data_IF_670976826676
#
_entry.id   IF_670976826676
#
_cell.length_a   1.000
_cell.length_b   1.000
_cell.length_c   1.000
_cell.angle_alpha   90.00
_cell.angle_beta   90.00
_cell.angle_gamma   90.00
#
_symmetry.space_group_name_H-M   'P 1'
#
loop_
_entity.id
_entity.type
_entity.pdbx_description
1 polymer ?
#
# COMPACT_ATOMS: atom_id res chain seq x y z
N UNK A 1 -38.55 -59.13 -5.70
CA UNK A 1 -37.51 -58.99 -6.76
C UNK A 1 -37.62 -57.77 -7.43
N UNK A 2 -36.63 -56.89 -7.06
CA UNK A 2 -36.28 -55.67 -8.39
C UNK A 2 -36.16 -54.60 -7.75
N UNK A 3 -34.74 -54.60 -7.57
CA UNK A 3 -33.37 -54.18 -6.83
C UNK A 3 -33.42 -53.02 -8.02
N UNK A 4 -34.00 -51.65 -7.32
CA UNK A 4 -33.13 -50.62 -7.94
C UNK A 4 -32.08 -49.90 -7.37
N UNK A 5 -31.09 -50.24 -8.07
CA UNK A 5 -29.72 -49.78 -8.03
C UNK A 5 -29.46 -48.48 -8.23
N UNK A 6 -28.97 -47.29 -7.27
CA UNK A 6 -28.50 -45.77 -6.78
C UNK A 6 -27.64 -45.68 -8.34
N UNK A 7 -27.84 -45.09 -9.44
CA UNK A 7 -26.86 -44.67 -9.93
C UNK A 7 -26.38 -42.82 -9.94
N UNK A 8 -26.38 -42.52 -8.65
CA UNK A 8 -25.24 -40.90 -8.87
C UNK A 8 -23.66 -40.69 -8.99
N UNK A 9 -23.90 -40.63 -9.93
CA UNK A 9 -22.50 -39.87 -10.56
C UNK A 9 -22.33 -38.67 -9.96
N UNK A 10 -21.73 -38.63 -9.52
CA UNK A 10 -20.88 -37.07 -8.98
C UNK A 10 -20.10 -36.61 -10.27
N UNK A 11 -20.41 -36.18 -10.70
CA UNK A 11 -19.15 -35.22 -11.89
C UNK A 11 -18.09 -34.28 -10.85
N UNK A 12 -17.27 -34.58 -10.49
CA UNK A 12 -16.22 -34.22 -9.70
C UNK A 12 -15.55 -33.13 -11.13
N UNK A 13 -15.95 -32.14 -11.07
CA UNK A 13 -15.27 -31.56 -12.35
C UNK A 13 -13.70 -30.57 -11.63
N UNK A 14 -12.84 -31.24 -11.29
CA UNK A 14 -11.76 -30.74 -10.35
C UNK A 14 -10.92 -29.72 -11.48
N UNK A 15 -11.13 -28.55 -11.48
CA UNK A 15 -10.13 -27.56 -12.36
C UNK A 15 -8.77 -27.64 -11.48
N UNK A 16 -7.74 -28.67 -11.96
CA UNK A 16 -7.03 -28.85 -11.88
C UNK A 16 -5.85 -27.84 -12.84
N UNK A 17 -5.96 -26.78 -12.55
CA UNK A 17 -5.02 -26.10 -13.75
C UNK A 17 -3.59 -26.25 -13.38
N UNK A 18 -2.75 -26.97 -13.58
CA UNK A 18 -1.53 -26.86 -13.95
C UNK A 18 -0.24 -25.34 -13.27
N UNK A 19 0.57 -26.43 -11.84
CA UNK A 19 1.35 -25.50 -11.34
C UNK A 19 2.66 -26.28 -12.39
N UNK A 20 2.78 -24.66 -12.84
CA UNK A 20 4.54 -24.73 -13.62
C UNK A 20 4.84 -23.40 -13.91
N UNK A 21 4.81 -22.32 -12.57
CA UNK A 21 5.32 -21.05 -13.15
C UNK A 21 6.51 -20.83 -11.90
N UNK A 22 7.80 -20.64 -12.04
CA UNK A 22 8.85 -20.51 -11.31
C UNK A 22 8.94 -19.75 -10.04
N UNK A 23 8.60 -19.48 -8.67
CA UNK A 23 8.29 -18.48 -7.67
C UNK A 23 9.80 -18.09 -7.45
N UNK A 24 10.00 -16.88 -8.11
CA UNK A 24 10.68 -16.45 -8.05
C UNK A 24 10.55 -15.26 -6.49
N UNK A 25 11.57 -15.37 -5.17
CA UNK A 25 11.27 -15.01 -4.00
C UNK A 25 11.93 -13.48 -4.42
N UNK A 26 10.92 -12.19 -4.22
CA UNK A 26 11.45 -10.84 -4.32
C UNK A 26 11.33 -10.47 -2.99
N UNK A 27 11.40 -8.94 -2.50
CA UNK A 27 11.32 -8.52 -1.73
C UNK A 27 10.78 -6.87 -2.12
N UNK A 28 9.94 -6.07 -0.72
CA UNK A 28 9.15 -5.08 -1.13
C UNK A 28 9.12 -3.61 -2.06
N UNK A 29 7.89 -3.99 -2.22
CA UNK A 29 7.25 -2.31 -3.13
C UNK A 29 7.27 -1.52 -1.70
N UNK A 30 7.13 -0.26 -2.85
CA UNK A 30 6.15 1.51 -2.11
C UNK A 30 4.65 0.79 -2.51
N UNK A 31 3.75 1.26 -1.09
CA UNK A 31 2.59 1.44 -1.12
C UNK A 31 2.05 0.31 -1.85
N UNK A 32 0.79 -0.49 -1.22
CA UNK A 32 -0.31 -1.20 -1.20
C UNK A 32 -0.80 -1.48 -2.62
N UNK A 33 0.15 -2.65 -3.60
CA UNK A 33 -0.60 -2.92 -4.24
C UNK A 33 -0.34 -2.20 -5.70
N UNK A 34 -0.22 -1.08 -6.01
CA UNK A 34 -0.89 -0.38 -7.47
C UNK A 34 0.15 -0.44 -8.35
N UNK A 35 0.07 -0.94 -9.64
CA UNK A 35 1.05 -0.87 -10.70
C UNK A 35 1.42 0.20 -11.53
N UNK A 36 2.84 0.24 -10.96
CA UNK A 36 3.02 1.76 -11.38
C UNK A 36 2.76 2.15 -12.74
N UNK A 37 1.84 2.48 -13.12
CA UNK A 37 1.40 2.79 -14.51
C UNK A 37 2.22 4.17 -15.54
N UNK A 38 2.12 4.91 -14.40
CA UNK A 38 2.89 6.18 -14.97
C UNK A 38 4.70 5.90 -15.83
N UNK A 39 5.55 5.25 -14.99
CA UNK A 39 6.40 4.59 -16.13
C UNK A 39 6.48 3.76 -16.47
N UNK A 40 5.77 2.62 -16.95
CA UNK A 40 5.42 1.94 -17.89
C UNK A 40 4.49 2.73 -18.80
N UNK A 41 3.74 3.50 -18.60
CA UNK A 41 3.03 3.75 -19.60
C UNK A 41 3.88 4.88 -21.22
N UNK A 42 4.77 5.51 -20.18
CA UNK A 42 6.09 6.21 -20.65
C UNK A 42 6.99 5.73 -21.79
N UNK A 43 7.13 4.21 -21.57
CA UNK A 43 7.41 3.58 -22.44
C UNK A 43 7.13 3.02 -23.41
N UNK A 44 5.74 2.80 -23.71
CA UNK A 44 4.86 2.17 -24.37
C UNK A 44 4.64 3.41 -25.51
N UNK A 45 4.88 2.67 -26.73
CA UNK A 45 4.47 3.95 -27.96
C UNK A 45 2.82 3.67 -28.11
N UNK A 46 2.44 4.98 -27.30
CA UNK A 46 1.23 4.98 -27.18
C UNK A 46 0.68 6.16 -28.48
N UNK A 47 -0.43 6.11 -29.23
CA UNK A 47 -1.02 6.82 -29.81
C UNK A 47 -1.31 8.36 -29.21
N UNK A 48 -1.70 9.43 -30.41
CA UNK A 48 -1.98 10.76 -29.55
C UNK A 48 -3.10 10.53 -28.88
N UNK A 49 -4.53 9.56 -29.52
CA UNK A 49 -5.71 9.53 -29.14
C UNK A 49 -5.83 8.31 -27.41
N UNK A 50 -5.13 7.16 -27.67
CA UNK A 50 -4.83 6.84 -25.93
C UNK A 50 -3.95 7.41 -24.94
N UNK A 51 -2.99 8.08 -25.29
CA UNK A 51 -3.04 9.44 -24.65
C UNK A 51 -3.73 9.94 -23.52
N UNK A 52 -4.54 10.92 -24.71
CA UNK A 52 -5.82 11.86 -24.32
C UNK A 52 -6.68 10.64 -23.41
N UNK A 53 -7.02 9.66 -23.70
CA UNK A 53 -8.10 8.68 -23.22
C UNK A 53 -7.19 8.43 -21.76
N UNK A 54 -5.87 8.08 -21.85
CA UNK A 54 -5.44 7.71 -20.32
C UNK A 54 -5.53 8.76 -19.61
N UNK A 55 -5.07 9.86 -19.88
CA UNK A 55 -4.80 11.33 -18.95
C UNK A 55 -6.57 11.52 -18.45
N UNK A 56 -7.17 11.12 -19.35
CA UNK A 56 -9.10 11.48 -19.16
C UNK A 56 -9.08 10.48 -18.08
N UNK A 57 -8.89 9.48 -18.38
CA UNK A 57 -9.16 8.14 -16.82
C UNK A 57 -8.30 8.70 -15.66
N UNK A 58 -7.14 8.91 -15.54
CA UNK A 58 -6.56 9.14 -14.73
C UNK A 58 -6.87 10.80 -14.04
N UNK A 59 -7.46 11.41 -14.44
CA UNK A 59 -7.87 12.84 -14.24
C UNK A 59 -9.64 11.91 -13.54
N UNK A 60 -10.27 11.47 -14.12
CA UNK A 60 -11.71 11.23 -13.24
C UNK A 60 -11.29 10.48 -12.21
N UNK A 61 -10.08 9.29 -11.99
CA UNK A 61 -10.14 8.82 -11.06
C UNK A 61 -9.43 9.34 -9.88
N UNK A 62 -8.76 10.30 -9.82
CA UNK A 62 -8.08 11.95 -8.96
C UNK A 62 -9.24 12.25 -8.43
N UNK A 63 -10.42 12.55 -9.79
CA UNK A 63 -11.29 13.74 -8.72
C UNK A 63 -12.32 12.79 -8.05
N UNK A 64 -12.65 11.39 -8.95
CA UNK A 64 -13.18 10.68 -7.54
C UNK A 64 -13.11 10.69 -6.40
N UNK A 65 -11.58 9.97 -6.41
CA UNK A 65 -10.75 9.98 -5.01
C UNK A 65 -11.03 11.71 -4.14
N UNK A 66 -10.57 12.23 -4.88
CA UNK A 66 -10.39 13.61 -4.39
C UNK A 66 -12.31 13.59 -2.99
N UNK A 67 -13.16 13.14 -3.72
CA UNK A 67 -14.45 12.95 -2.99
C UNK A 67 -14.30 12.49 -1.70
N UNK A 68 -13.76 11.58 -1.35
CA UNK A 68 -13.81 10.87 -0.10
C UNK A 68 -11.75 11.82 0.60
N UNK A 69 -11.52 12.44 0.04
CA UNK A 69 -10.27 12.99 1.22
C UNK A 69 -11.05 13.68 2.15
N UNK A 70 -11.96 14.14 2.82
CA UNK A 70 -12.51 14.33 4.25
C UNK A 70 -12.99 12.93 4.65
N UNK A 71 -13.55 11.94 4.08
CA UNK A 71 -13.18 10.96 5.06
C UNK A 71 -12.10 9.62 5.21
N UNK A 72 -11.27 10.30 4.47
CA UNK A 72 -9.95 9.63 4.89
C UNK A 72 -9.57 10.17 5.55
N UNK A 73 -9.67 12.06 6.00
CA UNK A 73 -8.88 12.67 6.62
C UNK A 73 -9.75 12.14 8.40
N UNK A 74 -11.22 12.55 8.44
CA UNK A 74 -11.95 12.11 9.26
C UNK A 74 -11.40 11.20 10.24
N UNK A 75 -11.22 9.60 9.13
CA UNK A 75 -11.05 8.38 9.99
C UNK A 75 -9.73 8.46 10.36
N UNK A 76 -8.42 8.78 9.93
CA UNK A 76 -7.39 9.40 10.39
C UNK A 76 -6.90 10.08 11.67
N UNK A 77 -8.03 10.65 11.63
CA UNK A 77 -7.76 11.37 12.85
C UNK A 77 -8.96 10.86 14.27
N UNK A 78 -10.07 9.92 13.86
CA UNK A 78 -10.52 9.77 14.64
C UNK A 78 -9.52 8.38 15.00
N UNK A 79 -8.38 7.58 14.04
CA UNK A 79 -8.03 6.33 15.08
C UNK A 79 -6.98 6.86 15.76
N UNK A 80 -6.32 8.03 15.76
CA UNK A 80 -5.51 8.85 16.58
C UNK A 80 -5.81 9.66 17.85
N UNK A 81 -6.99 9.77 17.42
CA UNK A 81 -7.55 10.21 18.78
C UNK A 81 -7.66 9.25 19.78
N UNK A 82 -8.46 7.82 18.92
CA UNK A 82 -8.57 7.18 19.96
C UNK A 82 -6.71 6.56 20.22
N UNK A 83 -5.72 6.02 19.74
CA UNK A 83 -4.73 5.70 19.92
C UNK A 83 -3.76 6.50 20.93
N UNK A 84 -4.30 8.33 21.12
CA UNK A 84 -3.97 9.01 22.14
C UNK A 84 -4.52 9.46 23.22
N UNK A 85 -5.46 8.28 23.37
CA UNK A 85 -6.14 8.76 24.51
C UNK A 85 -5.50 7.66 25.69
N UNK A 86 -5.48 8.16 27.14
CA UNK A 86 -5.33 7.38 27.86
C UNK A 86 -5.56 6.02 28.42
N UNK A 87 -7.07 6.00 27.58
CA UNK A 87 -7.54 4.45 27.63
C UNK A 87 -7.67 4.03 26.72
N UNK A 88 -6.98 2.65 26.70
CA UNK A 88 -6.77 1.74 25.72
C UNK A 88 -8.76 0.92 25.42
N UNK A 89 -9.36 1.64 24.29
CA UNK A 89 -10.35 0.66 24.35
C UNK A 89 -10.32 0.36 23.30
N UNK A 90 -10.19 -0.69 23.14
CA UNK A 90 -10.19 -2.35 22.54
C UNK A 90 -11.17 -2.93 21.21
N UNK A 91 -12.20 -1.97 21.10
CA UNK A 91 -13.48 -2.16 20.10
C UNK A 91 -13.88 -1.23 19.43
N UNK A 92 -13.41 0.45 20.11
CA UNK A 92 -13.55 1.06 19.30
C UNK A 92 -12.31 1.46 18.32
N UNK A 93 -11.25 1.09 18.66
CA UNK A 93 -10.15 0.86 17.73
C UNK A 93 -9.97 -0.39 16.94
N UNK A 94 -10.60 -1.24 17.06
CA UNK A 94 -10.88 -2.48 16.20
C UNK A 94 -12.12 -1.98 14.65
N UNK A 95 -13.00 -1.56 15.58
CA UNK A 95 -14.02 -0.52 14.55
C UNK A 95 -13.85 0.55 13.73
N UNK A 96 -12.61 1.16 14.52
CA UNK A 96 -11.91 2.47 13.46
C UNK A 96 -11.30 1.85 12.35
N UNK A 97 -10.25 0.77 12.73
CA UNK A 97 -9.34 -0.53 11.83
C UNK A 97 -9.94 -0.90 10.76
N UNK A 98 -11.18 -1.42 10.78
CA UNK A 98 -12.33 -2.11 9.96
C UNK A 98 -12.69 -1.61 9.22
N UNK A 99 -13.41 0.45 9.21
CA UNK A 99 -13.85 1.27 8.63
C UNK A 99 -13.19 1.58 7.50
N UNK A 100 -11.67 2.37 7.88
CA UNK A 100 -10.15 2.51 7.52
C UNK A 100 -10.06 1.24 6.61
N UNK A 101 -9.89 -0.08 6.89
CA UNK A 101 -9.76 -0.95 5.82
C UNK A 101 -10.51 -0.82 4.40
N UNK A 102 -12.49 -1.10 5.16
CA UNK A 102 -12.97 -0.50 3.94
C UNK A 102 -13.00 0.88 3.16
N UNK A 103 -12.62 1.38 3.54
CA UNK A 103 -12.41 2.50 2.61
C UNK A 103 -11.06 2.73 1.51
N UNK A 104 -10.03 1.74 2.45
CA UNK A 104 -9.22 1.79 1.74
C UNK A 104 -9.45 0.67 0.26
N UNK A 105 -10.35 -0.56 0.95
CA UNK A 105 -10.33 -1.13 -0.34
C UNK A 105 -11.26 -0.99 -1.50
N UNK A 106 -12.08 0.12 -0.93
CA UNK A 106 -12.75 0.86 -2.08
C UNK A 106 -11.85 1.65 -3.11
N UNK A 107 -11.25 2.34 -2.37
CA UNK A 107 -10.55 3.36 -3.21
C UNK A 107 -9.33 2.58 -3.89
N UNK A 108 -8.99 1.82 -3.31
CA UNK A 108 -8.14 0.44 -4.37
C UNK A 108 -8.73 -0.14 -5.31
N UNK A 109 -10.41 -0.55 -5.29
CA UNK A 109 -11.38 -0.80 -5.90
C UNK A 109 -11.62 0.37 -7.52
N UNK A 110 -11.56 1.68 -6.76
CA UNK A 110 -11.33 2.96 -8.03
C UNK A 110 -9.99 2.48 -8.79
N UNK A 111 -8.88 2.61 -8.06
CA UNK A 111 -7.61 1.96 -8.73
C UNK A 111 -7.82 0.95 -10.02
N UNK A 112 -8.42 -0.21 -9.62
CA UNK A 112 -8.02 -1.12 -10.16
C UNK A 112 -8.97 -1.12 -11.58
N UNK A 113 -10.09 -0.30 -10.78
CA UNK A 113 -11.12 -0.11 -12.17
C UNK A 113 -10.37 0.73 -13.33
N UNK A 114 -9.65 1.59 -12.93
CA UNK A 114 -9.18 2.60 -13.68
C UNK A 114 -8.10 1.81 -14.69
N UNK A 115 -7.15 1.39 -13.71
CA UNK A 115 -5.99 0.37 -14.36
C UNK A 115 -6.23 -0.57 -15.51
N UNK A 116 -7.67 -1.22 -15.29
CA UNK A 116 -8.50 -1.82 -16.13
C UNK A 116 -8.68 -1.41 -17.43
N UNK A 117 -9.56 -0.20 -17.41
CA UNK A 117 -9.94 0.51 -18.21
C UNK A 117 -8.65 0.84 -19.42
N UNK A 118 -7.64 1.46 -18.57
CA UNK A 118 -6.55 1.81 -19.23
C UNK A 118 -5.93 0.34 -20.10
N UNK A 119 -5.63 -0.76 -19.38
CA UNK A 119 -5.48 -1.75 -20.01
C UNK A 119 -5.92 -2.28 -21.23
N UNK A 120 -7.44 -2.14 -21.36
CA UNK A 120 -8.60 -2.04 -22.32
C UNK A 120 -8.24 -1.38 -23.39
N UNK A 121 -7.82 0.02 -23.42
CA UNK A 121 -7.48 0.60 -24.41
C UNK A 121 -5.79 -0.06 -25.32
N UNK A 122 -5.22 -0.34 -24.80
CA UNK A 122 -3.71 -0.93 -25.02
C UNK A 122 -4.31 -2.12 -26.23
N UNK A 123 -4.00 -1.64 -27.10
CA UNK A 123 -3.06 -3.30 -28.31
C UNK A 123 -2.45 -4.23 -28.09
N UNK A 124 -2.47 -5.31 -28.47
CA UNK A 124 -2.02 -6.69 -28.13
C UNK A 124 -0.68 -6.70 -27.90
N UNK A 125 0.23 -5.52 -29.20
CA UNK A 125 1.85 -5.34 -28.90
C UNK A 125 1.82 -4.68 -27.45
N UNK A 126 1.13 -3.56 -27.57
CA UNK A 126 1.49 -2.76 -26.29
C UNK A 126 1.07 -3.46 -24.95
N UNK A 127 0.12 -4.17 -24.94
CA UNK A 127 0.13 -5.24 -23.81
C UNK A 127 1.02 -6.03 -23.44
N UNK A 128 1.29 -6.72 -24.49
CA UNK A 128 2.82 -7.87 -24.46
C UNK A 128 3.85 -6.11 -23.84
N UNK A 129 4.29 -5.79 -24.18
CA UNK A 129 5.47 -4.36 -23.40
C UNK A 129 4.51 -3.84 -22.49
N UNK A 130 3.92 -3.90 -22.19
CA UNK A 130 3.28 -3.65 -20.60
C UNK A 130 3.58 -4.68 -19.52
N UNK A 131 3.64 -5.73 -20.26
CA UNK A 131 3.79 -6.79 -19.00
C UNK A 131 5.44 -7.29 -18.88
N UNK A 132 5.97 -6.66 -20.22
CA UNK A 132 7.23 -6.85 -20.54
C UNK A 132 8.10 -5.74 -19.31
N UNK A 133 7.70 -4.85 -19.04
CA UNK A 133 7.86 -3.48 -18.18
C UNK A 133 7.58 -3.84 -17.00
N UNK A 134 6.38 -4.50 -16.85
CA UNK A 134 6.00 -4.88 -15.66
C UNK A 134 7.27 -5.51 -14.92
N UNK A 135 7.01 -6.74 -15.57
CA UNK A 135 7.84 -7.71 -15.07
C UNK A 135 9.77 -7.54 -15.03
N UNK A 136 10.34 -6.37 -15.88
CA UNK A 136 11.66 -5.76 -16.06
C UNK A 136 11.60 -5.00 -14.16
N UNK A 137 10.71 -4.56 -14.18
CA UNK A 137 10.40 -3.64 -12.62
C UNK A 137 10.49 -4.31 -11.91
N UNK A 138 9.80 -5.77 -11.59
CA UNK A 138 10.27 -6.55 -10.60
C UNK A 138 10.89 -7.49 -10.49
N UNK A 139 12.24 -7.17 -11.69
CA UNK A 139 13.08 -7.90 -11.38
C UNK A 139 14.47 -6.77 -11.03
N UNK A 140 14.29 -5.48 -11.84
CA UNK A 140 15.26 -4.41 -11.35
C UNK A 140 15.70 -4.43 -9.92
N UNK A 141 13.98 -4.61 -9.08
CA UNK A 141 14.74 -4.28 -7.87
C UNK A 141 15.04 -5.66 -7.09
N UNK A 142 15.50 -6.53 -7.89
CA UNK A 142 15.94 -7.88 -7.33
C UNK A 142 17.56 -7.22 -7.04
N UNK A 143 18.35 -6.16 -8.59
CA UNK A 143 19.01 -6.00 -8.03
C UNK A 143 19.88 -5.06 -7.87
N UNK A 144 19.35 -3.62 -7.91
CA UNK A 144 19.24 -2.32 -7.45
C UNK A 144 19.82 -2.37 -5.96
N UNK A 145 19.77 -3.43 -4.92
CA UNK A 145 20.15 -3.29 -3.67
C UNK A 145 21.40 -3.34 -2.95
N UNK A 146 22.55 -4.05 -4.36
CA UNK A 146 23.58 -4.31 -4.32
C UNK A 146 24.89 -3.47 -5.42
N UNK A 147 24.76 -2.44 -5.94
CA UNK A 147 25.22 -1.64 -6.99
C UNK A 147 24.73 -0.50 -6.61
N UNK A 148 25.18 1.11 -5.70
CA UNK A 148 25.10 2.48 -6.08
C UNK A 148 25.17 2.95 -4.51
N UNK A 149 25.97 2.96 -3.58
CA UNK A 149 27.08 3.84 -3.31
C UNK A 149 27.63 4.47 -4.47
N UNK A 150 27.70 5.85 -4.29
CA UNK A 150 28.78 6.85 -5.33
C UNK A 150 28.49 7.68 -6.46
N UNK A 151 28.18 8.24 -6.61
CA UNK A 151 29.05 9.49 -7.71
C UNK A 151 27.94 9.74 -8.74
N UNK A 152 26.56 10.10 -8.73
CA UNK A 152 26.06 11.61 -9.36
C UNK A 152 25.11 12.81 -9.03
N UNK A 153 25.72 13.75 -8.21
CA UNK A 153 24.84 15.05 -8.41
C UNK A 153 25.59 15.85 -6.83
N UNK A 154 26.76 16.81 -7.57
CA UNK A 154 27.36 17.71 -6.86
C UNK A 154 26.30 18.90 -6.67
N UNK A 155 25.90 19.31 -5.05
CA UNK A 155 24.77 20.11 -4.78
C UNK A 155 23.54 19.35 -4.38
N UNK A 156 23.81 18.62 -3.48
CA UNK A 156 22.42 17.89 -2.79
C UNK A 156 22.90 17.76 -1.45
N UNK A 157 22.23 18.05 -0.69
CA UNK A 157 22.35 18.68 1.38
C UNK A 157 22.43 17.17 1.84
N UNK A 158 23.49 16.91 2.41
CA UNK A 158 23.83 15.54 3.12
C UNK A 158 22.42 14.96 3.45
N UNK A 159 22.01 13.55 2.85
CA UNK A 159 20.49 12.99 3.33
C UNK A 159 21.22 11.92 4.77
N UNK A 160 20.69 12.58 5.61
CA UNK A 160 20.91 11.95 6.73
C UNK A 160 20.42 10.57 7.17
N UNK A 161 21.24 9.55 7.28
CA UNK A 161 21.35 8.24 7.06
C UNK A 161 19.97 7.95 8.38
N UNK A 162 19.20 6.76 8.15
CA UNK A 162 18.23 6.45 9.39
C UNK A 162 18.52 6.80 10.67
N UNK A 163 19.82 6.26 10.94
CA UNK A 163 20.27 6.20 12.52
C UNK A 163 20.30 7.83 12.97
N UNK A 164 20.68 8.72 11.90
CA UNK A 164 20.83 10.04 12.15
C UNK A 164 19.53 10.49 12.44
N UNK A 165 18.45 10.21 11.59
CA UNK A 165 17.31 10.83 12.07
C UNK A 165 16.79 10.00 13.05
N UNK A 166 16.69 9.30 13.07
CA UNK A 166 16.08 8.36 14.28
C UNK A 166 16.80 9.20 15.96
N UNK A 167 17.81 9.22 15.45
CA UNK A 167 19.00 10.13 16.67
C UNK A 167 18.90 11.77 17.04
N UNK A 168 18.03 12.38 16.15
CA UNK A 168 17.27 13.76 15.86
C UNK A 168 16.07 13.91 16.30
N UNK A 169 15.40 12.75 16.02
CA UNK A 169 13.67 12.54 16.93
C UNK A 169 13.74 12.28 18.34
N UNK A 170 15.17 11.21 18.98
CA UNK A 170 14.91 11.04 20.51
C UNK A 170 15.49 12.54 20.93
N UNK A 171 16.91 13.05 20.53
CA UNK A 171 17.21 14.24 21.03
C UNK A 171 15.71 15.80 20.98
N UNK A 172 15.14 15.87 19.99
CA UNK A 172 13.95 16.52 20.14
C UNK A 172 12.90 16.25 20.90
N UNK A 173 12.42 14.84 21.01
CA UNK A 173 11.75 14.51 22.02
C UNK A 173 12.45 14.55 23.45
N UNK A 174 13.29 14.57 24.00
CA UNK A 174 14.50 14.25 24.56
C UNK A 174 14.37 13.34 25.67
N UNK A 175 13.78 12.20 24.61
CA UNK A 175 13.21 10.49 25.14
C UNK A 175 14.66 10.30 26.59
N UNK A 176 13.57 9.56 27.54
CA UNK A 176 14.63 8.81 28.44
C UNK A 176 14.91 7.37 27.43
N UNK A 177 16.28 6.99 28.25
CA UNK A 177 16.78 5.28 27.81
C UNK A 177 15.78 4.42 27.51
N UNK A 178 14.81 4.18 28.62
CA UNK A 178 13.60 3.39 28.55
C UNK A 178 12.86 3.27 27.34
N UNK A 179 12.50 4.85 27.28
CA UNK A 179 11.66 5.38 26.12
C UNK A 179 12.18 5.01 24.50
N UNK A 180 13.33 5.19 24.80
CA UNK A 180 14.04 4.83 23.49
C UNK A 180 14.06 3.43 23.40
N UNK A 181 14.56 2.79 24.23
CA UNK A 181 14.05 1.14 24.15
C UNK A 181 12.94 0.74 23.78
N UNK A 182 12.21 1.29 24.53
CA UNK A 182 10.42 0.90 24.01
C UNK A 182 10.40 1.26 22.59
N UNK A 183 10.79 2.55 22.15
CA UNK A 183 10.74 2.95 20.38
C UNK A 183 12.23 1.78 19.31
N UNK A 184 12.70 1.69 20.12
CA UNK A 184 13.41 0.49 19.01
C UNK A 184 13.01 -0.49 18.91
N UNK A 185 12.65 -1.79 20.02
CA UNK A 185 11.86 -2.67 20.44
C UNK A 185 10.80 -2.75 19.43
N UNK A 186 10.18 -1.80 19.32
CA UNK A 186 8.91 -1.71 18.68
C UNK A 186 9.25 -1.80 16.94
N UNK A 187 10.19 -0.84 16.71
CA UNK A 187 10.46 -0.49 15.29
C UNK A 187 11.36 -1.65 14.92
N UNK A 188 12.02 -2.58 15.49
CA UNK A 188 12.67 -4.13 15.13
C UNK A 188 11.35 -4.93 14.87
N UNK A 189 10.42 -4.82 15.84
CA UNK A 189 9.34 -6.12 15.75
C UNK A 189 8.40 -5.40 14.53
N UNK A 190 8.31 -3.95 14.22
CA UNK A 190 7.38 -3.88 12.98
C UNK A 190 8.39 -4.19 11.43
N UNK A 191 9.37 -4.26 11.82
CA UNK A 191 10.62 -4.56 10.67
C UNK A 191 10.49 -6.15 10.37
N UNK A 192 10.75 -6.72 11.70
CA UNK A 192 10.43 -8.48 11.63
C UNK A 192 8.97 -8.38 10.77
N UNK A 193 7.96 -8.07 11.72
CA UNK A 193 6.65 -8.45 10.58
C UNK A 193 6.74 -7.89 9.37
N UNK A 194 7.45 -7.11 9.02
CA UNK A 194 7.26 -6.67 7.61
C UNK A 194 7.78 -7.62 6.66
N UNK A 195 9.25 -7.92 7.21
CA UNK A 195 10.10 -9.01 6.40
C UNK A 195 8.88 -10.49 6.67
N UNK A 196 8.48 -11.02 7.47
CA UNK A 196 7.65 -12.06 7.27
C UNK A 196 6.46 -11.72 6.54
N UNK A 197 5.95 -11.22 6.27
CA UNK A 197 4.85 -10.90 5.34
C UNK A 197 4.95 -10.53 4.46
N UNK A 198 6.24 -10.53 3.86
CA UNK A 198 6.55 -9.56 2.57
C UNK A 198 6.28 -10.69 1.25
N UNK A 199 6.34 -12.03 1.55
CA UNK A 199 5.75 -12.94 0.16
C UNK A 199 4.25 -12.89 0.17
N UNK A 200 3.35 -12.50 1.34
CA UNK A 200 1.90 -12.40 1.39
C UNK A 200 1.86 -10.92 0.21
N UNK A 201 2.70 -9.94 0.84
CA UNK A 201 2.25 -8.92 -0.03
C UNK A 201 2.51 -9.13 -1.76
N UNK A 202 3.72 -9.69 -1.94
CA UNK A 202 4.11 -9.96 -3.36
C UNK A 202 2.99 -10.67 -3.64
N UNK A 203 2.28 -12.20 -3.40
CA UNK A 203 1.33 -12.72 -3.49
C UNK A 203 0.21 -11.89 -4.33
N UNK A 204 -0.60 -10.85 -3.20
CA UNK A 204 -1.48 -9.66 -3.23
C UNK A 204 -1.11 -9.15 -4.31
N UNK A 205 0.03 -8.66 -4.13
CA UNK A 205 0.35 -7.62 -5.63
C UNK A 205 0.28 -8.30 -7.36
N UNK A 206 0.33 -9.74 -6.97
CA UNK A 206 0.33 -10.55 -8.20
C UNK A 206 -0.96 -10.62 -8.44
N UNK A 207 -1.92 -10.99 -7.88
CA UNK A 207 -3.27 -11.42 -7.94
C UNK A 207 -3.91 -9.95 -8.41
N UNK A 208 -3.42 -9.06 -7.64
CA UNK A 208 -3.92 -7.66 -8.59
C UNK A 208 -3.92 -6.92 -9.83
N UNK A 209 -2.45 -8.05 -10.36
CA UNK A 209 -2.06 -7.68 -11.80
C UNK A 209 -3.22 -8.77 -12.23
N UNK A 210 -3.27 -9.77 -11.62
CA UNK A 210 -4.14 -10.85 -12.41
C UNK A 210 -5.52 -10.27 -12.77
N UNK A 211 -5.96 -9.57 -11.92
CA UNK A 211 -7.35 -8.98 -12.00
C UNK A 211 -7.49 -7.60 -13.03
N UNK A 212 -6.44 -6.65 -13.29
CA UNK A 212 -6.25 -5.61 -13.77
C UNK A 212 -6.03 -6.17 -15.18
N UNK A 213 -5.33 -7.16 -15.48
CA UNK A 213 -5.24 -7.73 -16.90
C UNK A 213 -5.90 -8.65 -17.31
N UNK A 214 -6.92 -9.15 -16.57
CA UNK A 214 -7.74 -10.09 -17.24
C UNK A 214 -9.16 -9.70 -18.36
N UNK A 215 -9.31 -10.34 -18.92
CA UNK A 215 -10.39 -9.78 -20.32
C UNK A 215 -11.67 -8.98 -19.90
N UNK A 216 -12.26 -9.17 -18.50
CA UNK A 216 -13.62 -8.60 -17.76
C UNK A 216 -12.90 -8.75 -16.54
N UNK A 217 -13.33 -7.56 -15.42
CA UNK A 217 -13.16 -7.26 -14.98
C UNK A 217 -14.02 -8.10 -13.64
N UNK A 218 -13.80 -8.65 -12.38
CA UNK A 218 -14.32 -9.76 -12.01
C UNK A 218 -14.04 -9.03 -10.23
N UNK A 219 -15.63 -8.25 -10.13
CA UNK A 219 -15.54 -8.23 -8.70
C UNK A 219 -15.69 -8.89 -7.52
N UNK A 220 -16.15 -9.89 -8.18
CA UNK A 220 -16.32 -11.14 -7.07
C UNK A 220 -14.48 -11.62 -6.96
N UNK A 221 -13.91 -11.75 -8.15
CA UNK A 221 -12.29 -12.10 -7.38
C UNK A 221 -12.08 -10.58 -6.66
N UNK A 222 -11.86 -9.94 -6.41
CA UNK A 222 -11.79 -8.67 -5.97
C UNK A 222 -12.32 -8.70 -4.36
N UNK A 223 -13.16 -8.81 -4.19
CA UNK A 223 -14.05 -9.48 -2.87
C UNK A 223 -13.34 -10.88 -2.58
N UNK A 224 -13.12 -11.64 -3.09
CA UNK A 224 -12.37 -12.41 -2.45
C UNK A 224 -11.00 -12.68 -2.26
N UNK A 225 -9.72 -11.95 -2.61
CA UNK A 225 -9.09 -11.33 -2.20
C UNK A 225 -8.99 -10.61 -1.06
N UNK A 226 -9.67 -9.58 -0.82
CA UNK A 226 -10.14 -9.00 -0.01
C UNK A 226 -10.39 -9.85 1.68
N UNK A 227 -11.32 -10.69 1.32
CA UNK A 227 -11.48 -11.45 2.80
C UNK A 227 -10.45 -12.14 2.73
N UNK A 228 -9.61 -12.84 1.89
CA UNK A 228 -7.86 -13.40 2.32
C UNK A 228 -7.24 -12.62 3.12
N UNK A 229 -7.16 -11.65 2.68
CA UNK A 229 -5.77 -10.76 3.26
C UNK A 229 -6.83 -9.69 4.77
N UNK A 230 -7.88 -9.54 4.32
CA UNK A 230 -8.51 -8.79 6.21
C UNK A 230 -8.12 -9.07 7.45
N UNK A 231 -8.15 -10.75 7.92
CA UNK A 231 -7.27 -10.69 9.10
C UNK A 231 -5.81 -10.69 9.24
N UNK A 232 -5.35 -10.84 8.21
CA UNK A 232 -4.18 -10.36 8.40
C UNK A 232 -3.72 -8.62 8.70
N UNK A 233 -4.54 -7.41 7.67
CA UNK A 233 -3.90 -6.39 7.71
C UNK A 233 -4.95 -6.15 8.56
N UNK A 234 -5.64 -6.37 9.52
CA UNK A 234 -6.52 -5.93 11.03
C UNK A 234 -5.70 -6.31 11.32
N UNK A 235 -4.85 -7.39 12.23
CA UNK A 235 -3.79 -7.98 12.97
C UNK A 235 -2.51 -6.91 13.27
N UNK A 236 -2.15 -6.26 11.77
CA UNK A 236 -0.99 -5.49 11.87
C UNK A 236 -1.54 -4.32 11.75
N UNK A 237 -2.64 -3.87 11.01
CA UNK A 237 -2.96 -2.55 11.40
C UNK A 237 -3.15 -2.39 13.20
N UNK A 238 -3.85 -3.50 13.74
CA UNK A 238 -4.21 -3.31 15.34
C UNK A 238 -3.03 -3.33 16.12
N UNK A 239 -1.61 -4.12 15.56
CA UNK A 239 -0.70 -4.07 16.47
C UNK A 239 0.35 -3.27 16.40
N UNK A 240 0.11 -2.09 15.28
CA UNK A 240 0.78 -0.96 15.16
C UNK A 240 0.31 0.21 15.85
N UNK A 241 -1.55 0.02 15.85
CA UNK A 241 -2.26 0.84 16.56
C UNK A 241 -1.78 0.72 18.16
N UNK A 242 -1.68 -0.57 18.64
CA UNK A 242 -1.44 -0.78 20.31
C UNK A 242 0.28 -0.72 20.40
N UNK A 243 1.10 -0.65 19.48
CA UNK A 243 2.73 -0.05 19.63
C UNK A 243 2.83 1.73 19.85
N UNK A 244 1.85 2.72 18.81
CA UNK A 244 1.96 4.27 18.65
C UNK A 244 1.19 4.17 20.34
N UNK A 245 -0.12 3.38 20.59
CA UNK A 245 -1.07 3.99 21.76
C UNK A 245 0.49 3.67 22.59
N UNK A 246 0.53 2.96 23.13
CA UNK A 246 1.81 2.32 24.10
C UNK A 246 2.96 3.25 24.22
N UNK A 247 3.84 3.58 23.39
CA UNK A 247 4.54 4.69 22.92
C UNK A 247 4.14 5.90 22.99
N UNK A 248 2.99 6.59 23.14
CA UNK A 248 2.40 7.66 23.28
C UNK A 248 2.42 8.09 24.89
N UNK A 249 1.24 7.04 25.60
CA UNK A 249 1.59 6.78 27.06
C UNK A 249 2.55 6.77 27.79
N UNK A 250 3.57 6.53 26.92
CA UNK A 250 5.35 6.66 28.14
C UNK A 250 5.38 7.64 28.13
N UNK A 251 5.22 8.95 27.17
CA UNK A 251 5.75 9.95 26.94
C UNK A 251 5.11 10.96 28.05
N UNK A 252 5.83 12.09 28.54
CA UNK A 252 5.66 12.85 29.74
C UNK A 252 4.46 14.05 28.93
N UNK A 253 3.75 14.56 28.96
CA UNK A 253 2.47 15.49 28.72
C UNK A 253 3.78 16.59 27.65
N UNK A 254 4.43 16.85 27.92
CA UNK A 254 5.85 18.18 27.20
C UNK A 254 6.01 17.44 26.14
N UNK A 255 6.72 15.63 25.99
CA UNK A 255 6.97 15.41 24.87
C UNK A 255 5.72 15.11 23.64
N UNK A 256 4.61 14.87 24.29
CA UNK A 256 3.17 14.90 23.84
C UNK A 256 3.07 15.85 23.03
N UNK A 257 2.95 16.81 23.82
CA UNK A 257 3.32 18.45 23.17
C UNK A 257 4.00 18.73 21.93
N UNK A 258 5.39 18.22 22.30
CA UNK A 258 6.21 18.32 21.18
C UNK A 258 5.97 17.41 19.82
N UNK A 259 5.29 16.04 20.07
CA UNK A 259 5.34 15.21 18.82
C UNK A 259 3.85 15.65 18.17
N UNK A 260 2.71 16.25 19.16
CA UNK A 260 1.88 16.61 18.23
C UNK A 260 2.09 18.16 17.44
N UNK A 261 3.38 18.55 18.10
CA UNK A 261 3.50 20.08 17.02
C UNK A 261 4.44 19.57 15.88
N UNK A 262 5.11 18.77 16.05
CA UNK A 262 6.40 17.90 15.26
C UNK A 262 5.07 17.31 13.59
N UNK A 263 4.47 16.68 14.21
CA UNK A 263 3.32 16.35 13.22
C UNK A 263 2.83 17.26 12.22
N UNK A 264 2.00 17.99 13.27
CA UNK A 264 1.36 19.48 12.35
C UNK A 264 2.40 19.86 11.71
N UNK A 265 3.51 20.44 11.97
CA UNK A 265 4.49 21.00 10.61
C UNK A 265 4.77 20.43 9.88
N UNK A 266 5.11 18.87 9.85
CA UNK A 266 4.69 18.61 9.06
C UNK A 266 3.87 18.02 8.07
N UNK A 267 2.85 18.37 8.84
CA UNK A 267 1.28 18.43 7.88
C UNK A 267 0.98 19.80 7.01
N UNK A 268 1.74 21.01 7.69
CA UNK A 268 1.87 22.23 7.01
C UNK A 268 2.92 22.15 6.04
N UNK A 269 4.02 21.12 6.36
CA UNK A 269 5.03 21.52 5.10
C UNK A 269 4.62 20.52 3.94
N UNK A 270 3.53 19.41 4.10
CA UNK A 270 3.77 18.31 3.04
C UNK A 270 1.73 19.29 2.21
N UNK A 271 1.26 20.16 2.83
CA UNK A 271 -0.08 20.86 2.33
C UNK A 271 0.97 21.84 1.13
N UNK A 272 1.52 22.72 1.63
CA UNK A 272 2.20 23.31 1.02
C UNK A 272 2.92 23.26 -0.39
N UNK A 273 3.77 21.80 0.18
CA UNK A 273 4.26 21.16 -1.80
C UNK A 273 3.38 20.76 -2.37
N UNK A 274 1.83 19.96 -1.64
CA UNK A 274 0.97 19.56 -2.93
C UNK A 274 0.35 20.60 -3.27
N UNK A 275 0.48 22.20 -3.07
CA UNK A 275 -0.13 23.67 -3.40
C UNK A 275 1.04 24.18 -4.29
N UNK A 276 2.44 23.85 -4.24
CA UNK A 276 3.16 24.44 -5.24
C UNK A 276 3.65 23.53 -6.68
N UNK A 277 2.99 22.47 -6.30
CA UNK A 277 2.81 21.48 -7.45
C UNK A 277 1.42 21.66 -8.08
N UNK A 278 0.25 22.18 -7.56
CA UNK A 278 -0.95 22.17 -8.67
C UNK A 278 -0.60 23.72 -9.66
N UNK A 279 -0.11 24.39 -9.01
CA UNK A 279 0.18 25.73 -9.62
C UNK A 279 0.84 25.67 -11.21
N UNK A 280 1.49 24.05 -11.43
CA UNK A 280 2.48 24.67 -12.33
C UNK A 280 2.08 24.15 -13.74
N UNK A 281 0.62 23.52 -13.67
CA UNK A 281 0.26 23.58 -14.91
C UNK A 281 -1.60 23.73 -15.41
N UNK A 282 -1.45 25.60 -14.37
CA UNK A 282 -2.45 25.98 -15.33
C UNK A 282 -1.66 27.03 -16.25
#
# INVERSE_FOLDING_TARGET
MRTLKSLFTPIAVALAFLLTQHVAIAKPSPHNGQIPLRPILKKLDLTGAQRQDVRLLLKQNRATKDTYQPDQRSMRESLRNLIQSDVWVQSEISSAIHAEQHLQNQLMWLDIKTQQQIWQILDDGQKEAFLVELNAKQQEKGHAAKLQQSKTRGNSIPIMSEAQRQAAHFETLNLTEEQQALFKAQRAAEEADKEANKFARETFEAQVIAIVTSESLSETSWTALQAETEVRRYEHALTRAKNQHTFWNALTSEQQITLHRMMESRHKRESKKRNSFGKADS
#
